data_IF_523848516754
#
_entry.id   IF_523848516754
#
_cell.length_a   1.000
_cell.length_b   1.000
_cell.length_c   1.000
_cell.angle_alpha   90.00
_cell.angle_beta   90.00
_cell.angle_gamma   90.00
#
_symmetry.space_group_name_H-M   'P 1'
#
loop_
_entity.id
_entity.type
_entity.pdbx_description
1 polymer ?
#
# COMPACT_ATOMS: atom_id res chain seq x y z
N UNK A 1 54.92 -10.40 -119.47
CA UNK A 1 53.52 -9.70 -118.80
C UNK A 1 53.91 -10.79 -117.17
N UNK A 2 54.55 -11.00 -116.07
CA UNK A 2 54.96 -11.46 -115.47
C UNK A 2 55.79 -10.97 -113.97
N UNK A 3 56.13 -9.97 -114.07
CA UNK A 3 56.65 -9.74 -112.86
C UNK A 3 56.13 -8.66 -111.88
N UNK A 4 55.23 -7.60 -112.34
CA UNK A 4 54.73 -7.06 -111.67
C UNK A 4 53.15 -7.29 -110.96
N UNK A 5 52.84 -8.81 -110.94
CA UNK A 5 52.13 -9.52 -110.01
C UNK A 5 52.37 -9.80 -108.76
N UNK A 6 53.75 -10.14 -108.92
CA UNK A 6 54.90 -10.65 -108.12
C UNK A 6 54.60 -9.91 -106.56
N UNK A 7 55.06 -8.58 -106.68
CA UNK A 7 55.35 -7.14 -105.98
C UNK A 7 53.93 -6.64 -105.45
N UNK A 8 53.15 -6.79 -106.17
CA UNK A 8 51.66 -6.31 -105.65
C UNK A 8 50.75 -7.21 -104.45
N UNK A 9 51.16 -8.52 -104.52
CA UNK A 9 50.56 -9.86 -103.59
C UNK A 9 51.62 -10.06 -102.61
N UNK A 10 52.70 -9.46 -102.77
CA UNK A 10 54.02 -9.24 -101.15
C UNK A 10 53.40 -8.19 -100.63
N UNK A 11 52.98 -6.76 -101.35
CA UNK A 11 52.72 -6.19 -100.82
C UNK A 11 51.09 -5.92 -99.93
N UNK A 12 50.23 -6.40 -100.63
CA UNK A 12 49.15 -6.89 -99.71
C UNK A 12 49.32 -7.56 -98.80
N UNK A 13 50.02 -8.93 -99.00
CA UNK A 13 49.98 -9.68 -97.72
C UNK A 13 51.04 -9.17 -96.54
N UNK A 14 52.18 -7.87 -96.78
CA UNK A 14 52.72 -7.16 -95.82
C UNK A 14 51.49 -6.23 -94.95
N UNK A 15 50.45 -5.76 -96.04
CA UNK A 15 49.62 -4.62 -95.61
C UNK A 15 48.58 -5.31 -94.50
N UNK A 16 48.11 -6.80 -95.11
CA UNK A 16 46.93 -7.29 -94.40
C UNK A 16 47.30 -8.16 -93.05
N UNK A 17 49.15 -8.63 -93.12
CA UNK A 17 49.48 -9.09 -92.05
C UNK A 17 50.05 -8.28 -90.75
N UNK A 18 50.21 -6.87 -91.15
CA UNK A 18 50.39 -5.71 -90.54
C UNK A 18 49.54 -4.96 -89.44
N UNK A 19 48.36 -5.06 -90.35
CA UNK A 19 46.95 -4.82 -89.36
C UNK A 19 46.48 -5.47 -88.38
N UNK A 20 46.69 -7.13 -88.94
CA UNK A 20 45.88 -8.23 -88.14
C UNK A 20 47.51 -8.18 -87.26
N UNK A 21 48.49 -7.98 -86.95
CA UNK A 21 49.57 -7.92 -85.49
C UNK A 21 49.19 -6.78 -84.84
N UNK A 22 48.53 -5.49 -85.61
CA UNK A 22 48.44 -4.19 -85.15
C UNK A 22 47.43 -4.42 -84.30
N UNK A 23 46.34 -5.51 -84.72
CA UNK A 23 45.24 -5.59 -84.06
C UNK A 23 45.53 -6.37 -82.62
N UNK A 24 45.66 -7.12 -82.97
CA UNK A 24 46.46 -8.59 -82.06
C UNK A 24 47.36 -7.95 -80.86
N UNK A 25 48.20 -7.12 -80.79
CA UNK A 25 49.11 -6.43 -80.11
C UNK A 25 48.35 -4.99 -79.21
N UNK A 26 47.33 -5.16 -79.92
CA UNK A 26 46.07 -3.91 -79.33
C UNK A 26 45.16 -4.86 -78.00
N UNK A 27 44.85 -5.75 -78.46
CA UNK A 27 44.01 -6.27 -77.69
C UNK A 27 44.93 -7.15 -76.84
N UNK A 28 45.64 -7.33 -77.15
CA UNK A 28 46.55 -8.26 -76.05
C UNK A 28 47.53 -7.05 -74.52
N UNK A 29 47.65 -5.80 -75.39
CA UNK A 29 47.57 -4.70 -74.60
C UNK A 29 46.34 -4.35 -73.17
N UNK A 30 45.04 -4.38 -74.06
CA UNK A 30 44.23 -4.08 -73.60
C UNK A 30 43.84 -5.45 -72.24
N UNK A 31 44.07 -6.90 -72.74
CA UNK A 31 43.89 -8.01 -71.78
C UNK A 31 45.17 -7.98 -70.73
N UNK A 32 45.86 -7.64 -71.17
CA UNK A 32 46.71 -7.89 -69.90
C UNK A 32 47.12 -6.35 -68.85
N UNK A 33 45.91 -5.15 -69.25
CA UNK A 33 46.10 -3.91 -68.66
C UNK A 33 44.68 -4.50 -68.05
N UNK A 34 43.76 -4.97 -68.42
CA UNK A 34 42.49 -5.35 -67.62
C UNK A 34 42.99 -6.46 -66.32
N UNK A 35 44.01 -7.11 -66.84
CA UNK A 35 44.38 -8.11 -65.84
C UNK A 35 45.02 -7.82 -65.13
N UNK A 36 46.19 -6.74 -64.54
CA UNK A 36 46.92 -6.12 -63.89
C UNK A 36 46.02 -5.47 -62.85
N UNK A 37 44.97 -4.69 -63.10
CA UNK A 37 43.67 -3.85 -62.68
C UNK A 37 43.06 -4.90 -62.22
N UNK A 38 42.67 -5.71 -62.21
CA UNK A 38 41.86 -7.24 -61.59
C UNK A 38 42.79 -8.06 -60.77
N UNK A 39 43.90 -7.69 -60.48
CA UNK A 39 45.09 -8.21 -59.91
C UNK A 39 45.33 -7.45 -58.66
N UNK A 40 45.42 -5.69 -59.39
CA UNK A 40 45.77 -5.23 -58.22
C UNK A 40 44.59 -4.50 -56.97
N UNK A 41 43.31 -4.53 -57.55
CA UNK A 41 41.78 -4.54 -56.82
C UNK A 41 41.94 -5.95 -56.10
N UNK A 42 42.04 -6.70 -56.57
CA UNK A 42 42.24 -8.21 -55.67
C UNK A 42 43.62 -8.16 -54.60
N UNK A 43 44.43 -7.91 -54.98
CA UNK A 43 45.23 -7.24 -53.71
C UNK A 43 44.76 -6.51 -52.59
N UNK A 44 44.17 -5.28 -52.95
CA UNK A 44 43.23 -4.68 -51.99
C UNK A 44 42.59 -5.00 -51.01
N UNK A 45 41.66 -5.73 -51.95
CA UNK A 45 40.32 -6.58 -51.19
C UNK A 45 41.09 -7.43 -50.13
N UNK A 46 42.44 -7.77 -50.36
CA UNK A 46 42.64 -9.30 -49.90
C UNK A 46 43.36 -8.17 -48.40
N UNK A 47 44.05 -7.41 -48.73
CA UNK A 47 44.19 -6.57 -47.21
C UNK A 47 43.49 -5.82 -46.33
N UNK A 48 42.26 -5.32 -47.13
CA UNK A 48 41.24 -5.03 -46.21
C UNK A 48 40.66 -6.09 -45.40
N UNK A 49 40.18 -7.19 -46.20
CA UNK A 49 40.30 -8.23 -45.82
C UNK A 49 40.77 -9.28 -44.21
N UNK A 50 41.88 -8.82 -44.55
CA UNK A 50 43.07 -9.00 -43.40
C UNK A 50 42.85 -7.79 -42.36
N UNK A 51 42.53 -7.15 -42.51
CA UNK A 51 42.34 -5.79 -41.09
C UNK A 51 41.00 -6.32 -40.82
N UNK A 52 40.31 -6.62 -41.56
CA UNK A 52 38.91 -6.72 -40.94
C UNK A 52 39.04 -8.01 -39.89
N UNK A 53 39.66 -9.30 -40.44
CA UNK A 53 40.14 -10.31 -39.72
C UNK A 53 40.95 -9.86 -38.36
N UNK A 54 41.41 -8.70 -38.20
CA UNK A 54 42.69 -8.44 -37.24
C UNK A 54 41.73 -7.87 -36.34
N UNK A 55 40.94 -6.92 -36.92
CA UNK A 55 39.85 -6.18 -35.81
C UNK A 55 39.00 -7.17 -35.46
N UNK A 56 38.12 -8.17 -36.15
CA UNK A 56 37.24 -9.02 -35.50
C UNK A 56 38.01 -9.97 -34.45
N UNK A 57 39.65 -10.68 -34.67
CA UNK A 57 40.12 -11.39 -33.89
C UNK A 57 40.32 -10.53 -32.01
N UNK A 58 40.80 -9.13 -32.41
CA UNK A 58 40.88 -8.09 -31.37
C UNK A 58 39.64 -7.94 -30.33
N UNK A 59 38.39 -7.69 -31.14
CA UNK A 59 37.30 -7.83 -30.79
C UNK A 59 36.65 -9.31 -30.04
N UNK A 60 37.35 -10.02 -30.54
CA UNK A 60 36.86 -11.53 -30.14
C UNK A 60 37.92 -11.90 -28.54
N UNK A 61 38.68 -11.13 -28.58
CA UNK A 61 39.87 -11.20 -27.32
C UNK A 61 38.99 -10.36 -26.01
N UNK A 62 38.95 -9.16 -26.61
CA UNK A 62 38.01 -8.49 -25.57
C UNK A 62 36.87 -8.73 -25.01
N UNK A 63 35.97 -9.49 -26.32
CA UNK A 63 34.89 -10.22 -25.43
C UNK A 63 34.45 -11.34 -24.49
N UNK A 64 35.83 -11.91 -24.54
CA UNK A 64 36.61 -13.35 -23.96
C UNK A 64 36.84 -13.10 -22.78
N UNK A 65 38.06 -11.57 -22.29
CA UNK A 65 38.60 -10.60 -21.29
C UNK A 65 36.70 -10.40 -20.11
N UNK A 66 35.97 -9.93 -20.92
CA UNK A 66 34.65 -9.36 -20.35
C UNK A 66 33.44 -10.43 -20.20
N UNK A 67 34.44 -11.33 -20.74
CA UNK A 67 33.23 -12.88 -20.39
C UNK A 67 33.49 -13.23 -19.24
N UNK A 68 34.97 -13.24 -19.19
CA UNK A 68 35.70 -13.59 -17.49
C UNK A 68 35.13 -12.78 -16.40
N UNK A 69 35.33 -11.33 -17.08
CA UNK A 69 35.00 -10.50 -16.01
C UNK A 69 33.55 -10.78 -15.19
N UNK A 70 33.01 -10.95 -16.04
CA UNK A 70 31.18 -11.18 -15.90
C UNK A 70 31.00 -12.46 -14.99
N UNK A 71 32.10 -13.77 -14.76
CA UNK A 71 31.88 -14.79 -14.43
C UNK A 71 32.44 -14.53 -13.05
N UNK A 72 33.44 -13.83 -12.68
CA UNK A 72 34.00 -13.35 -11.35
C UNK A 72 32.94 -12.65 -10.54
N UNK A 73 32.32 -11.82 -11.11
CA UNK A 73 31.10 -10.79 -10.86
C UNK A 73 29.82 -12.04 -10.25
N UNK A 74 29.48 -12.63 -11.09
CA UNK A 74 28.54 -13.64 -11.33
C UNK A 74 28.97 -14.81 -9.64
N UNK A 75 30.35 -15.00 -9.34
CA UNK A 75 30.64 -15.79 -8.26
C UNK A 75 30.71 -14.81 -7.26
N UNK A 76 30.93 -13.63 -7.32
CA UNK A 76 30.91 -12.33 -6.17
C UNK A 76 29.25 -12.53 -5.93
N UNK A 77 28.41 -12.11 -6.67
CA UNK A 77 27.14 -12.22 -6.48
C UNK A 77 26.72 -13.71 -5.69
N UNK A 78 26.30 -14.87 -6.08
CA UNK A 78 26.58 -16.19 -5.34
C UNK A 78 26.92 -16.29 -3.81
N UNK A 79 28.24 -15.96 -3.93
CA UNK A 79 28.47 -15.73 -2.30
C UNK A 79 27.93 -14.84 -1.58
N UNK A 80 27.57 -13.72 -2.11
CA UNK A 80 26.63 -12.56 -1.30
C UNK A 80 25.26 -13.23 -1.22
N UNK A 81 24.46 -13.74 -2.05
CA UNK A 81 23.34 -14.73 -2.00
C UNK A 81 23.27 -15.25 -0.91
N UNK A 82 24.79 -15.99 -0.76
CA UNK A 82 24.57 -17.31 0.22
C UNK A 82 24.65 -16.75 1.59
N UNK A 83 25.36 -15.90 1.45
CA UNK A 83 25.59 -15.41 3.07
C UNK A 83 24.50 -14.84 3.54
N UNK A 84 23.10 -13.92 2.31
CA UNK A 84 22.29 -13.22 2.91
C UNK A 84 21.16 -14.60 3.27
N UNK A 85 21.29 -15.34 2.45
CA UNK A 85 20.35 -16.77 2.69
C UNK A 85 20.48 -17.39 4.49
N UNK A 86 21.88 -17.22 5.09
CA UNK A 86 22.19 -17.69 6.20
C UNK A 86 21.62 -16.28 7.23
N UNK A 87 22.27 -15.48 6.88
CA UNK A 87 21.68 -14.37 8.07
C UNK A 87 19.83 -14.17 8.08
N UNK A 88 19.24 -14.12 6.92
CA UNK A 88 17.71 -14.55 7.30
C UNK A 88 17.45 -15.94 7.55
N UNK A 89 17.94 -17.02 7.43
CA UNK A 89 17.60 -18.23 8.39
C UNK A 89 17.82 -17.62 9.82
N UNK A 90 18.96 -17.21 10.59
CA UNK A 90 19.17 -16.67 11.79
C UNK A 90 17.90 -15.60 12.37
N UNK A 91 17.59 -15.01 11.27
CA UNK A 91 16.64 -13.77 11.49
C UNK A 91 15.73 -14.62 11.90
N UNK A 92 15.32 -15.78 11.06
CA UNK A 92 13.65 -16.40 11.29
C UNK A 92 13.59 -17.49 12.22
N UNK A 93 14.84 -18.02 12.52
CA UNK A 93 14.64 -18.70 14.07
C UNK A 93 14.64 -18.12 14.89
N UNK A 94 15.25 -16.97 15.29
CA UNK A 94 15.49 -15.93 16.33
C UNK A 94 13.94 -15.38 16.33
N UNK A 95 13.31 -14.80 15.26
CA UNK A 95 12.14 -14.75 15.44
C UNK A 95 10.87 -15.33 15.83
N UNK A 96 10.97 -16.95 15.64
CA UNK A 96 10.24 -17.72 16.04
C UNK A 96 10.27 -17.92 17.61
N UNK A 97 11.46 -18.18 18.11
CA UNK A 97 12.05 -18.27 19.60
C UNK A 97 11.67 -16.98 20.31
N UNK A 98 11.45 -15.82 19.52
CA UNK A 98 10.41 -14.57 20.36
C UNK A 98 8.99 -14.83 20.72
N UNK A 99 8.48 -15.20 19.09
CA UNK A 99 6.96 -15.67 19.46
C UNK A 99 6.64 -16.95 20.35
N UNK A 100 7.58 -17.56 20.20
CA UNK A 100 7.29 -18.83 21.52
C UNK A 100 7.26 -18.35 22.54
N UNK A 101 8.47 -17.25 23.18
CA UNK A 101 8.43 -16.80 24.16
C UNK A 101 6.81 -16.00 24.74
N UNK A 102 6.78 -14.90 23.45
CA UNK A 102 5.35 -14.15 23.62
C UNK A 102 4.12 -15.01 23.74
N UNK A 103 3.83 -15.85 23.18
CA UNK A 103 3.15 -17.12 23.12
C UNK A 103 2.83 -17.58 24.35
N UNK A 104 3.65 -17.62 25.19
CA UNK A 104 3.91 -18.12 26.42
C UNK A 104 3.76 -17.11 27.74
N UNK A 105 4.31 -15.57 27.11
CA UNK A 105 3.59 -15.10 28.24
C UNK A 105 2.49 -14.57 28.18
N UNK A 106 1.89 -14.77 26.94
CA UNK A 106 0.34 -14.33 26.92
C UNK A 106 -0.88 -15.52 27.40
N UNK A 107 -0.08 -16.81 27.59
CA UNK A 107 -0.63 -17.86 28.28
C UNK A 107 -1.03 -17.36 29.45
N UNK A 108 0.33 -16.80 30.14
CA UNK A 108 0.47 -16.73 31.69
C UNK A 108 -0.66 -15.51 31.90
N UNK A 109 -0.43 -14.23 30.77
CA UNK A 109 -1.01 -13.15 31.21
C UNK A 109 -3.06 -13.64 31.41
N UNK A 110 -3.10 -13.98 30.08
CA UNK A 110 -4.11 -14.53 30.26
C UNK A 110 -4.91 -15.70 31.76
N UNK A 111 -4.04 -16.49 32.08
CA UNK A 111 -4.23 -16.98 33.64
C UNK A 111 -4.50 -16.18 34.53
N UNK A 112 -3.89 -15.29 34.70
CA UNK A 112 -3.76 -13.96 35.41
C UNK A 112 -5.24 -13.21 35.62
N UNK A 113 -5.60 -12.94 34.00
CA UNK A 113 -6.75 -12.37 34.44
C UNK A 113 -7.83 -12.91 34.88
N UNK A 114 -8.20 -14.38 34.50
CA UNK A 114 -8.87 -15.68 35.15
C UNK A 114 -8.54 -15.55 36.91
N UNK A 115 -7.93 -15.24 37.24
CA UNK A 115 -7.47 -15.59 38.73
C UNK A 115 -7.88 -14.20 38.87
N UNK A 116 -7.92 -12.82 38.77
CA UNK A 116 -8.56 -11.87 38.88
C UNK A 116 -9.78 -11.43 39.10
N UNK A 117 -10.43 -12.20 37.98
CA UNK A 117 -12.09 -11.39 37.60
C UNK A 117 -12.51 -12.85 39.13
N UNK A 118 -12.07 -13.61 39.38
CA UNK A 118 -12.51 -15.25 40.51
C UNK A 118 -12.10 -14.16 41.38
N UNK A 119 -11.33 -13.10 41.97
CA UNK A 119 -10.90 -12.61 43.39
C UNK A 119 -12.38 -11.39 43.25
N UNK A 120 -12.70 -11.11 42.22
CA UNK A 120 -13.30 -9.52 41.97
C UNK A 120 -14.74 -10.24 42.49
N UNK A 121 -15.37 -10.73 41.60
CA UNK A 121 -16.74 -11.96 42.22
C UNK A 121 -16.67 -11.95 43.85
N UNK A 122 -15.54 -13.06 43.74
CA UNK A 122 -15.97 -13.37 45.95
C UNK A 122 -15.16 -12.50 46.56
N UNK A 123 -14.67 -11.33 46.37
CA UNK A 123 -14.58 -10.48 47.15
C UNK A 123 -16.33 -9.13 47.33
N UNK A 124 -16.89 -9.25 45.54
CA UNK A 124 -18.37 -8.49 45.65
C UNK A 124 -19.12 -9.32 46.58
N UNK A 125 -19.68 -10.32 46.89
CA UNK A 125 -20.46 -10.93 46.98
C UNK A 125 -19.93 -10.67 48.97
N UNK A 126 -18.99 -11.35 49.26
CA UNK A 126 -18.66 -11.22 50.74
C UNK A 126 -19.28 -9.86 51.32
N UNK A 127 -18.85 -8.87 50.78
CA UNK A 127 -18.89 -7.50 50.90
C UNK A 127 -20.71 -7.15 51.17
N UNK A 128 -21.41 -7.75 50.00
CA UNK A 128 -22.71 -7.31 49.87
C UNK A 128 -23.74 -8.01 50.87
N UNK A 129 -22.57 -9.12 51.07
CA UNK A 129 -23.47 -10.38 52.47
C UNK A 129 -23.33 -9.54 53.30
N UNK A 130 -22.21 -8.68 53.85
CA UNK A 130 -22.05 -7.98 55.38
C UNK A 130 -22.69 -6.49 55.34
N UNK A 131 -22.85 -6.10 54.37
CA UNK A 131 -23.76 -4.77 54.15
C UNK A 131 -25.04 -4.79 54.39
N UNK A 132 -25.67 -6.17 53.79
CA UNK A 132 -26.65 -6.88 53.96
C UNK A 132 -27.18 -7.41 55.62
N UNK A 133 -26.61 -7.92 55.92
CA UNK A 133 -26.30 -8.44 57.73
C UNK A 133 -26.16 -7.43 58.58
N UNK A 134 -25.60 -5.79 58.06
CA UNK A 134 -25.62 -4.48 58.55
C UNK A 134 -27.29 -3.76 58.23
N UNK A 135 -27.73 -3.60 57.69
CA UNK A 135 -29.10 -2.99 57.30
C UNK A 135 -30.44 -3.94 57.89
N UNK A 136 -30.26 -4.73 57.71
CA UNK A 136 -30.79 -6.08 58.94
C UNK A 136 -30.55 -5.33 60.43
N UNK A 137 -29.61 -5.52 61.00
CA UNK A 137 -29.20 -5.50 61.88
C UNK A 137 -29.81 -3.96 62.35
N UNK A 138 -29.39 -2.97 61.84
CA UNK A 138 -29.95 -1.70 62.00
C UNK A 138 -31.71 -1.04 61.85
N UNK A 139 -32.55 -2.10 60.77
CA UNK A 139 -33.92 -2.25 61.04
C UNK A 139 -34.25 -2.71 62.43
N UNK A 140 -33.81 -4.06 63.04
CA UNK A 140 -34.00 -4.13 64.71
C UNK A 140 -33.99 -3.74 65.54
N UNK A 141 -32.87 -2.38 65.73
CA UNK A 141 -32.43 -1.48 66.61
C UNK A 141 -33.36 -0.68 66.05
N UNK A 142 -33.86 0.04 65.02
CA UNK A 142 -34.92 0.98 64.47
C UNK A 142 -36.44 0.10 64.91
N UNK A 143 -36.55 -0.83 65.36
CA UNK A 143 -37.77 -1.96 65.75
C UNK A 143 -38.08 -1.79 67.23
N UNK A 144 -36.18 -1.67 67.58
CA UNK A 144 -36.73 -1.97 69.06
C UNK A 144 -36.91 -0.08 69.53
N UNK A 145 -36.14 0.54 69.49
CA UNK A 145 -36.15 2.04 69.64
C UNK A 145 -37.61 2.54 69.09
N UNK A 146 -38.24 2.60 68.15
CA UNK A 146 -40.09 2.58 68.39
C UNK A 146 -40.43 1.91 68.92
N UNK A 147 -40.35 0.72 69.46
CA UNK A 147 -41.13 0.51 70.92
C UNK A 147 -41.12 1.04 71.72
N UNK A 148 -39.37 1.46 72.01
CA UNK A 148 -39.24 1.84 73.53
C UNK A 148 -39.88 3.71 73.45
N UNK A 149 -39.99 4.22 72.33
CA UNK A 149 -40.17 5.45 72.05
C UNK A 149 -41.74 5.31 71.71
N UNK A 150 -42.74 5.64 72.56
CA UNK A 150 -44.61 5.79 72.25
C UNK A 150 -44.65 7.08 71.62
N UNK A 151 -44.52 7.19 70.77
CA UNK A 151 -45.20 8.47 69.67
C UNK A 151 -45.83 9.37 70.97
N UNK A 152 -45.34 10.18 71.36
CA UNK A 152 -45.85 11.46 72.24
C UNK A 152 -46.68 12.28 71.30
N UNK A 153 -48.03 12.21 71.05
CA UNK A 153 -48.83 12.74 70.00
C UNK A 153 -49.41 14.22 71.06
N UNK A 154 -48.54 15.29 70.61
CA UNK A 154 -49.47 16.42 71.52
C UNK A 154 -48.52 17.61 71.34
N UNK A 155 -48.94 18.62 70.36
CA UNK A 155 -48.47 19.61 70.04
C UNK A 155 -49.70 19.96 68.95
N UNK A 156 -50.93 20.77 69.02
CA UNK A 156 -52.23 21.94 68.30
C UNK A 156 -51.31 23.15 68.40
N UNK A 157 -51.41 23.45 67.31
CA UNK A 157 -51.56 25.21 66.56
C UNK A 157 -50.82 26.10 67.52
N UNK A 158 -50.02 26.87 66.71
CA UNK A 158 -49.73 28.18 66.52
C UNK A 158 -50.14 29.09 65.39
N UNK A 159 -50.80 29.91 64.92
CA UNK A 159 -50.69 30.81 63.76
C UNK A 159 -49.78 31.26 63.62
N UNK A 160 -49.51 32.05 62.72
CA UNK A 160 -49.23 33.21 62.04
C UNK A 160 -48.28 34.22 62.42
N UNK A 161 -47.11 34.61 61.16
CA UNK A 161 -46.47 36.01 61.01
C UNK A 161 -45.82 35.55 59.26
N UNK A 162 -46.06 36.56 58.97
CA UNK A 162 -45.37 36.53 57.53
C UNK A 162 -44.09 37.45 58.12
N UNK A 163 -43.26 37.21 57.57
CA UNK A 163 -42.08 38.22 56.85
C UNK A 163 -41.63 37.67 55.79
N UNK A 164 -42.06 38.78 54.52
CA UNK A 164 -40.80 38.74 53.46
C UNK A 164 -39.09 38.97 53.59
N UNK A 165 -38.55 38.67 52.20
CA UNK A 165 -37.63 39.00 52.07
C UNK A 165 -36.02 38.65 52.27
N UNK A 166 -34.71 39.18 51.23
CA UNK A 166 -33.86 38.31 50.84
C UNK A 166 -32.10 38.39 51.10
N UNK A 167 -31.41 37.26 51.14
CA UNK A 167 -30.51 37.98 50.42
C UNK A 167 -29.11 36.38 50.67
N UNK A 168 -28.84 36.03 49.31
CA UNK A 168 -27.25 35.41 49.49
C UNK A 168 -26.64 34.63 49.85
N UNK A 169 -25.70 33.74 49.38
CA UNK A 169 -24.45 33.92 49.41
C UNK A 169 -23.71 32.39 50.11
N UNK A 170 -23.22 31.84 49.51
CA UNK A 170 -21.57 31.20 49.30
C UNK A 170 -21.55 29.60 49.37
N UNK A 171 -21.16 29.00 48.36
CA UNK A 171 -20.10 29.30 48.29
C UNK A 171 -19.06 27.93 48.88
N UNK A 172 -18.84 26.88 48.66
CA UNK A 172 -17.67 26.06 49.23
C UNK A 172 -18.05 24.66 48.54
N UNK A 173 -16.81 24.14 47.31
CA UNK A 173 -15.40 23.30 46.98
C UNK A 173 -15.61 22.39 48.77
N UNK A 174 -15.51 21.36 48.28
CA UNK A 174 -14.53 20.69 48.64
C UNK A 174 -14.51 19.03 48.00
N UNK A 175 -12.95 18.34 47.24
CA UNK A 175 -12.16 17.36 47.34
C UNK A 175 -13.13 16.38 46.05
N UNK A 176 -11.92 16.66 44.97
CA UNK A 176 -11.86 16.14 44.79
C UNK A 176 -11.09 14.57 45.44
N UNK A 177 -11.03 13.28 44.67
CA UNK A 177 -10.70 11.81 44.97
C UNK A 177 -10.30 11.35 44.05
N UNK A 178 -9.22 11.32 42.99
CA UNK A 178 -8.88 9.98 42.05
C UNK A 178 -8.68 8.61 42.24
N UNK A 179 -10.12 8.42 41.92
CA UNK A 179 -10.53 6.68 41.95
C UNK A 179 -10.13 6.57 40.14
N UNK A 180 -9.28 5.84 40.38
CA UNK A 180 -8.43 5.10 39.09
C UNK A 180 -9.35 4.83 38.45
N UNK A 181 -9.89 4.87 37.71
CA UNK A 181 -10.83 4.55 36.22
C UNK A 181 -9.76 2.79 35.71
N UNK A 182 -10.64 1.74 35.72
CA UNK A 182 -10.57 0.93 35.13
C UNK A 182 -10.48 1.27 33.05
N UNK A 183 -9.56 1.08 32.54
CA UNK A 183 -9.56 1.27 31.34
C UNK A 183 -11.02 1.43 30.29
N UNK A 184 -11.64 2.56 30.25
CA UNK A 184 -12.92 2.63 29.58
C UNK A 184 -12.74 2.38 28.25
N UNK A 185 -13.11 1.07 27.66
CA UNK A 185 -13.85 1.35 26.26
C UNK A 185 -14.87 2.01 26.44
N UNK A 186 -14.32 3.25 25.67
CA UNK A 186 -15.80 4.68 25.20
C UNK A 186 -16.62 4.38 24.48
N UNK A 187 -17.49 4.08 24.94
CA UNK A 187 -19.06 3.12 24.53
C UNK A 187 -19.18 4.45 23.23
N UNK A 188 -18.94 3.90 22.16
CA UNK A 188 -19.19 4.96 21.10
C UNK A 188 -20.80 5.14 20.80
N UNK A 189 -21.42 6.12 21.50
CA UNK A 189 -22.80 6.20 21.91
C UNK A 189 -23.39 7.56 21.21
N UNK A 190 -22.52 8.30 20.37
CA UNK A 190 -23.32 9.58 19.44
C UNK A 190 -23.29 8.83 17.81
N UNK A 191 -24.33 9.70 17.51
CA UNK A 191 -24.68 9.69 16.21
C UNK A 191 -23.30 10.26 15.17
N UNK A 192 -22.93 9.33 13.89
CA UNK A 192 -22.57 9.89 13.41
C UNK A 192 -22.96 11.12 12.39
N UNK A 193 -21.94 11.70 12.43
CA UNK A 193 -21.94 13.13 11.56
C UNK A 193 -22.39 13.01 9.77
N UNK A 194 -23.37 13.70 9.11
CA UNK A 194 -23.39 14.02 7.76
C UNK A 194 -22.54 14.01 6.94
N UNK A 195 -20.82 14.09 7.03
CA UNK A 195 -19.95 14.31 6.38
C UNK A 195 -19.46 13.09 6.03
N UNK A 196 -17.93 13.40 5.00
CA UNK A 196 -17.27 12.36 4.79
C UNK A 196 -15.98 12.87 5.16
N UNK A 197 -15.46 11.78 5.88
CA UNK A 197 -13.61 11.57 6.19
C UNK A 197 -13.31 10.63 5.08
N UNK A 198 -11.86 11.41 4.82
CA UNK A 198 -10.39 11.19 3.64
C UNK A 198 -9.66 10.51 4.59
N UNK A 199 -9.40 9.02 4.84
CA UNK A 199 -8.24 8.63 5.95
C UNK A 199 -7.16 8.72 5.21
N UNK A 200 -5.98 9.15 5.45
CA UNK A 200 -5.00 8.56 4.56
C UNK A 200 -3.87 8.38 5.73
N UNK A 201 -3.01 7.44 4.78
CA UNK A 201 -2.01 6.80 6.30
C UNK A 201 -0.32 7.39 5.74
N UNK A 202 -0.48 8.03 4.52
CA UNK A 202 0.66 9.37 4.42
C UNK A 202 0.83 10.72 3.84
N UNK A 203 1.29 11.23 4.49
CA UNK A 203 1.08 12.85 4.47
C UNK A 203 1.39 13.29 3.06
N UNK A 204 2.43 12.77 2.11
CA UNK A 204 2.96 13.05 0.80
C UNK A 204 1.76 12.76 -0.14
N UNK A 205 0.67 12.00 0.22
CA UNK A 205 -0.30 11.53 -0.71
C UNK A 205 -1.41 12.34 -0.54
N UNK A 206 -1.80 12.72 0.83
CA UNK A 206 -3.10 13.50 1.41
C UNK A 206 -3.94 14.52 0.48
N UNK A 207 -2.81 15.42 -0.28
CA UNK A 207 -3.43 15.99 -1.45
C UNK A 207 -3.85 15.37 -2.51
N UNK A 208 -3.57 14.69 -3.04
CA UNK A 208 -3.59 13.54 -3.78
C UNK A 208 -5.32 13.19 -3.24
N UNK A 209 -5.36 12.11 -1.84
CA UNK A 209 -6.55 11.48 -1.64
C UNK A 209 -7.57 12.65 -2.10
N UNK A 210 -7.50 14.05 -1.16
CA UNK A 210 -8.49 14.99 -1.05
C UNK A 210 -9.19 15.42 -2.42
N UNK A 211 -7.75 15.68 -3.51
CA UNK A 211 -8.47 15.77 -4.76
C UNK A 211 -9.16 15.16 -4.87
N UNK A 212 -8.65 13.67 -5.14
CA UNK A 212 -9.73 12.56 -5.77
C UNK A 212 -10.81 12.69 -5.33
N UNK A 213 -11.40 12.55 -4.04
CA UNK A 213 -12.65 13.02 -3.35
C UNK A 213 -13.35 14.13 -3.81
N UNK A 214 -12.60 15.77 -3.62
CA UNK A 214 -13.61 16.57 -4.21
C UNK A 214 -13.69 16.51 -5.56
N UNK A 215 -13.20 16.17 -6.64
CA UNK A 215 -13.29 15.87 -7.64
C UNK A 215 -14.90 14.64 -7.84
N UNK A 216 -15.40 14.35 -7.07
CA UNK A 216 -16.68 13.83 -7.07
C UNK A 216 -17.38 14.57 -6.56
N UNK A 217 -17.43 15.56 -5.22
CA UNK A 217 -18.23 16.25 -5.24
C UNK A 217 -18.46 17.96 -5.36
N UNK A 218 -17.69 18.00 -6.91
CA UNK A 218 -17.26 20.01 -7.17
C UNK A 218 -18.87 20.65 -7.51
N UNK A 219 -19.59 19.74 -7.04
CA UNK A 219 -20.81 20.70 -7.18
C UNK A 219 -21.96 20.21 -6.19
N UNK A 220 -21.40 19.87 -5.00
CA UNK A 220 -22.37 19.33 -3.98
C UNK A 220 -21.66 20.07 -2.71
N UNK A 221 -22.55 20.48 -1.42
CA UNK A 221 -22.18 20.88 -0.09
C UNK A 221 -21.95 20.02 0.35
N UNK A 222 -20.54 19.49 0.23
CA UNK A 222 -20.57 17.85 1.77
C UNK A 222 -19.60 18.35 2.14
N UNK A 223 -19.69 18.13 3.79
CA UNK A 223 -18.25 18.70 4.73
C UNK A 223 -17.48 17.51 4.30
N UNK A 224 -16.58 17.90 3.94
CA UNK A 224 -14.81 16.31 3.47
C UNK A 224 -13.98 17.54 4.71
N UNK A 225 -13.45 15.84 5.57
CA UNK A 225 -12.92 16.06 6.77
C UNK A 225 -11.40 15.03 6.40
N UNK A 226 -10.24 15.94 6.22
CA UNK A 226 -9.15 14.93 5.93
C UNK A 226 -8.81 14.80 7.20
N UNK A 227 -8.12 13.40 7.48
CA UNK A 227 -7.63 12.80 8.30
C UNK A 227 -6.24 11.78 8.41
N UNK A 228 -5.40 12.82 8.62
CA UNK A 228 -3.72 11.84 8.56
C UNK A 228 -3.64 10.97 9.88
N UNK A 229 -3.66 9.00 9.42
CA UNK A 229 -3.17 8.23 10.58
C UNK A 229 -1.65 8.38 10.89
N UNK A 230 -0.67 8.91 11.24
CA UNK A 230 1.19 9.23 11.38
C UNK A 230 1.52 8.22 12.37
N UNK A 231 0.95 7.72 13.93
CA UNK A 231 0.99 6.95 14.23
C UNK A 231 0.45 5.59 15.38
N UNK A 232 0.69 4.56 15.54
CA UNK A 232 -0.33 3.71 16.53
C UNK A 232 -0.90 4.17 17.43
N UNK A 233 -1.98 4.21 17.83
CA UNK A 233 -2.83 4.42 19.05
C UNK A 233 -2.43 5.56 20.23
N UNK A 234 -2.82 6.59 20.16
CA UNK A 234 -4.57 6.39 20.13
C UNK A 234 -5.11 7.06 18.74
N UNK A 235 -4.65 6.95 17.79
CA UNK A 235 -4.97 7.95 16.60
C UNK A 235 -6.08 7.40 15.76
N UNK A 236 -6.18 5.92 16.04
CA UNK A 236 -7.80 5.05 15.34
C UNK A 236 -8.70 6.04 16.36
N UNK A 237 -8.96 6.03 17.38
CA UNK A 237 -10.21 6.72 18.37
C UNK A 237 -10.37 8.31 18.15
N UNK A 238 -9.31 8.87 17.32
CA UNK A 238 -9.16 10.21 16.95
C UNK A 238 -10.27 10.31 15.48
N UNK A 239 -10.31 9.12 14.83
CA UNK A 239 -10.57 9.09 13.42
C UNK A 239 -12.04 10.08 13.84
N UNK A 240 -12.56 10.98 13.17
CA UNK A 240 -13.65 12.33 12.68
C UNK A 240 -14.89 10.83 12.27
N UNK A 241 -15.97 11.20 13.54
CA UNK A 241 -17.32 10.44 13.24
C UNK A 241 -17.77 10.55 11.97
N UNK A 242 -17.46 10.27 10.76
CA UNK A 242 -18.11 10.84 9.78
C UNK A 242 -19.01 9.22 9.48
N UNK A 243 -20.41 9.56 8.37
CA UNK A 243 -21.03 8.56 8.29
C UNK A 243 -20.60 7.57 7.36
N UNK A 244 -19.56 8.45 6.27
CA UNK A 244 -18.77 7.85 5.27
C UNK A 244 -17.28 8.21 5.45
N UNK A 245 -16.18 7.05 5.51
CA UNK A 245 -15.29 7.05 5.73
C UNK A 245 -14.38 6.56 4.41
N UNK A 246 -13.58 7.04 3.33
CA UNK A 246 -13.15 6.69 2.29
C UNK A 246 -11.25 6.86 3.04
N UNK A 247 -11.18 5.12 2.92
CA UNK A 247 -9.43 4.98 3.31
C UNK A 247 -8.63 4.51 2.29
N UNK A 248 -7.20 5.72 2.02
CA UNK A 248 -6.71 5.21 0.91
C UNK A 248 -5.69 4.49 1.04
N UNK A 249 -5.34 3.64 0.31
CA UNK A 249 -4.47 3.01 0.31
C UNK A 249 -3.21 3.34 -0.56
N UNK A 250 -1.93 3.42 -0.73
CA UNK A 250 -1.38 4.30 -1.61
C UNK A 250 -0.32 2.75 -2.63
N UNK A 251 -0.21 2.57 -3.58
CA UNK A 251 0.39 1.80 -4.70
C UNK A 251 1.30 1.38 -3.82
N UNK A 252 1.70 -0.18 -4.07
CA UNK A 252 2.80 -0.84 -3.91
C UNK A 252 3.02 -2.16 -4.72
N UNK A 253 4.96 -2.51 -4.49
CA UNK A 253 5.35 -3.22 -5.41
C UNK A 253 4.60 -4.53 -5.20
N UNK A 254 4.53 -5.09 -3.89
CA UNK A 254 3.82 -6.09 -3.75
C UNK A 254 2.05 -6.29 -3.65
N UNK A 255 1.66 -5.29 -3.99
CA UNK A 255 0.05 -4.85 -4.14
C UNK A 255 -0.54 -5.77 -2.73
N UNK A 256 0.04 -5.19 -1.71
CA UNK A 256 -0.71 -5.47 -0.50
C UNK A 256 -1.67 -4.45 -0.38
N UNK A 257 -2.72 -4.48 -0.13
CA UNK A 257 -4.08 -3.23 -0.14
C UNK A 257 -3.94 -3.02 1.82
N UNK A 258 -4.75 -4.02 1.90
CA UNK A 258 -4.53 -4.29 3.56
C UNK A 258 -3.90 -5.56 3.91
N UNK A 259 -2.70 -5.37 4.61
CA UNK A 259 -1.85 -6.43 5.28
C UNK A 259 -2.42 -6.99 6.12
N UNK A 260 -2.21 -8.46 6.06
CA UNK A 260 -2.61 -9.21 7.26
C UNK A 260 -3.43 -9.02 8.77
N UNK A 261 -4.33 -9.74 8.86
CA UNK A 261 -5.23 -9.07 9.95
C UNK A 261 -4.28 -9.07 11.26
N UNK A 262 -4.35 -7.63 11.98
CA UNK A 262 -4.03 -7.92 13.34
C UNK A 262 -2.82 -6.44 12.58
N UNK A 263 -3.10 -6.10 11.33
CA UNK A 263 -2.01 -4.88 10.90
C UNK A 263 -2.79 -3.29 10.68
N UNK A 264 -2.17 -2.65 10.85
CA UNK A 264 -2.64 -1.14 11.26
C UNK A 264 -3.82 -0.54 9.96
N UNK A 265 -3.39 -1.16 8.83
CA UNK A 265 -4.06 -0.47 8.07
C UNK A 265 -5.59 -1.52 7.49
N UNK A 266 -4.97 -2.64 8.11
CA UNK A 266 -6.40 -3.83 8.46
C UNK A 266 -7.20 -3.47 9.72
N UNK A 267 -6.86 -3.23 10.53
CA UNK A 267 -7.40 -2.65 11.95
C UNK A 267 -7.84 -1.58 12.24
N UNK A 268 -7.21 -0.34 11.42
CA UNK A 268 -8.02 0.89 11.23
C UNK A 268 -9.65 0.48 10.54
N UNK A 269 -9.25 -0.03 9.17
CA UNK A 269 -10.57 -0.10 8.32
C UNK A 269 -11.63 -1.09 9.18
N UNK A 270 -11.81 -1.98 10.03
CA UNK A 270 -12.25 -2.93 11.14
C UNK A 270 -12.62 -1.82 12.01
N UNK A 271 -11.81 -1.13 12.90
CA UNK A 271 -12.44 0.16 13.68
C UNK A 271 -13.51 0.84 13.39
N UNK A 272 -13.08 1.35 11.58
CA UNK A 272 -13.41 2.19 11.38
C UNK A 272 -15.61 1.77 10.93
N UNK A 273 -15.59 0.67 10.18
CA UNK A 273 -16.81 -0.14 9.85
C UNK A 273 -17.51 -0.76 11.51
N UNK A 274 -16.49 -1.03 12.36
CA UNK A 274 -17.16 -1.25 14.00
C UNK A 274 -17.73 0.71 14.59
N UNK A 275 -17.32 1.22 14.20
CA UNK A 275 -18.32 2.73 14.23
C UNK A 275 -20.09 2.40 13.47
N UNK A 276 -19.85 2.12 13.07
CA UNK A 276 -21.09 1.87 11.94
C UNK A 276 -20.75 2.81 10.28
N UNK A 277 -20.05 2.92 10.35
CA UNK A 277 -19.43 4.18 9.01
C UNK A 277 -19.51 3.12 8.18
N UNK A 278 -19.78 3.93 7.02
CA UNK A 278 -20.04 3.40 5.49
C UNK A 278 -18.62 3.40 4.85
N UNK A 279 -17.70 2.06 4.93
CA UNK A 279 -16.60 2.38 4.52
C UNK A 279 -16.07 1.79 3.15
N UNK A 280 -15.28 2.66 2.24
CA UNK A 280 -14.33 2.81 1.34
C UNK A 280 -13.16 2.66 1.15
N UNK A 281 -12.51 1.60 0.88
CA UNK A 281 -10.84 1.26 0.79
C UNK A 281 -11.08 1.69 -1.04
N UNK A 282 -9.82 2.32 -1.26
CA UNK A 282 -9.21 2.64 -2.18
C UNK A 282 -8.16 2.75 -2.44
N UNK A 283 -7.89 1.66 -3.50
CA UNK A 283 -6.48 1.94 -3.93
C UNK A 283 -5.47 2.64 -4.63
N UNK A 284 -5.22 3.67 -4.53
CA UNK A 284 -4.41 4.58 -5.29
C UNK A 284 -2.94 4.51 -5.99
N UNK A 285 -3.03 4.75 -7.39
CA UNK A 285 -1.59 4.85 -8.00
C UNK A 285 -1.70 3.23 -9.27
N UNK A 286 -2.50 2.75 -9.00
CA UNK A 286 -2.25 1.45 -9.59
C UNK A 286 -3.30 1.92 -11.43
N UNK A 287 -1.73 2.07 -11.77
CA UNK A 287 -1.81 2.19 -13.37
C UNK A 287 -2.67 1.98 -14.52
N UNK A 288 -2.83 0.60 -13.84
CA UNK A 288 -3.93 -0.94 -14.97
C UNK A 288 -5.26 0.12 -14.60
N UNK A 289 -5.61 0.53 -13.42
CA UNK A 289 -6.74 1.29 -12.98
C UNK A 289 -7.31 2.40 -13.86
N UNK A 290 -6.34 3.35 -14.88
CA UNK A 290 -6.43 4.45 -15.34
C UNK A 290 -7.50 3.95 -16.74
N UNK A 291 -7.73 2.58 -17.12
CA UNK A 291 -8.30 2.18 -18.14
C UNK A 291 -9.33 0.44 -18.24
N UNK A 292 -10.01 0.91 -16.32
CA UNK A 292 -11.16 0.42 -16.10
C UNK A 292 -11.95 -0.19 -16.90
N UNK A 293 -12.69 -1.34 -17.20
CA UNK A 293 -13.55 -1.57 -18.31
C UNK A 293 -14.98 -1.14 -17.41
N UNK A 294 -15.46 -0.52 -18.49
CA UNK A 294 -16.73 -0.16 -17.89
C UNK A 294 -17.67 -1.22 -17.48
N UNK A 295 -18.00 -0.14 -15.93
CA UNK A 295 -19.14 -0.76 -14.99
C UNK A 295 -17.82 -1.61 -13.96
N UNK A 296 -16.45 -1.21 -13.87
CA UNK A 296 -15.87 -2.16 -12.86
C UNK A 296 -15.07 -0.73 -12.04
N UNK A 297 -15.21 -1.13 -10.79
CA UNK A 297 -14.86 -0.07 -9.68
C UNK A 297 -12.81 -0.18 -9.27
N UNK A 298 -12.82 -1.88 -9.87
CA UNK A 298 -11.53 -1.58 -9.81
C UNK A 298 -10.90 -2.69 -10.23
N UNK A 299 -9.70 -2.92 -10.30
CA UNK A 299 -8.67 -3.76 -11.65
C UNK A 299 -8.64 -4.98 -10.81
N UNK A 300 -9.64 -6.17 -11.84
CA UNK A 300 -9.50 -7.36 -11.72
C UNK A 300 -8.14 -8.10 -11.30
N UNK A 301 -7.22 -7.70 -11.82
CA UNK A 301 -5.76 -8.39 -11.31
C UNK A 301 -5.16 -8.10 -9.99
N UNK A 302 -5.63 -7.24 -9.21
CA UNK A 302 -5.27 -6.87 -8.05
C UNK A 302 -5.73 -8.13 -6.97
N UNK A 303 -5.50 -9.40 -7.03
CA UNK A 303 -5.72 -10.46 -6.38
C UNK A 303 -5.99 -10.35 -4.63
N UNK A 304 -5.62 -8.74 -3.79
CA UNK A 304 -5.94 -8.74 -2.83
C UNK A 304 -7.22 -8.82 -2.83
N UNK A 305 -8.22 -7.56 -3.67
CA UNK A 305 -9.58 -7.43 -3.46
C UNK A 305 -10.02 -8.70 -3.68
N UNK A 306 -9.98 -10.11 -3.52
CA UNK A 306 -10.73 -11.42 -4.13
C UNK A 306 -9.87 -12.28 -2.68
N UNK A 307 -8.61 -12.06 -2.08
CA UNK A 307 -7.97 -12.63 -1.47
C UNK A 307 -8.03 -12.18 0.31
N UNK A 308 -8.26 -11.23 0.65
CA UNK A 308 -7.92 -10.61 1.80
C UNK A 308 -9.43 -10.53 2.36
N UNK A 309 -9.74 -11.06 3.85
CA UNK A 309 -10.97 -11.53 3.92
C UNK A 309 -12.05 -10.12 4.11
N UNK A 310 -11.35 -8.78 4.47
CA UNK A 310 -12.08 -7.33 4.65
C UNK A 310 -12.33 -6.75 3.61
N UNK A 311 -11.02 -6.75 2.40
CA UNK A 311 -11.88 -6.68 1.25
C UNK A 311 -12.40 -7.35 0.26
N UNK A 312 -12.64 -8.66 0.56
CA UNK A 312 -13.52 -8.82 -0.39
C UNK A 312 -15.27 -8.73 0.22
N UNK A 313 -15.13 -8.49 1.91
CA UNK A 313 -16.69 -7.66 2.27
C UNK A 313 -16.93 -7.04 1.95
N UNK A 314 -16.16 -5.83 1.75
CA UNK A 314 -16.10 -4.71 1.36
C UNK A 314 -16.53 -4.45 -0.30
N UNK A 315 -15.87 -5.34 -1.19
CA UNK A 315 -16.31 -5.31 -2.57
C UNK A 315 -17.48 -5.88 -2.76
N UNK A 316 -17.97 -6.78 -2.18
CA UNK A 316 -19.43 -7.39 -2.07
C UNK A 316 -20.39 -6.18 -1.99
N UNK A 317 -20.17 -5.59 -1.34
CA UNK A 317 -20.93 -4.28 -1.03
C UNK A 317 -20.56 -3.23 -2.14
N UNK A 318 -19.66 -3.11 -3.29
CA UNK A 318 -19.31 -2.51 -3.80
C UNK A 318 -18.45 -1.25 -3.42
N UNK A 319 -17.72 -1.05 -2.16
CA UNK A 319 -17.00 -0.50 -1.40
C UNK A 319 -15.22 -0.32 -1.76
N UNK A 320 -14.94 -1.61 -2.45
CA UNK A 320 -13.36 -1.74 -2.94
C UNK A 320 -13.70 -0.97 -4.13
N UNK A 321 -12.25 -0.14 -4.48
CA UNK A 321 -11.95 0.61 -5.47
C UNK A 321 -10.72 0.47 -6.00
N UNK A 322 -10.25 1.08 -7.14
CA UNK A 322 -9.06 1.24 -7.66
C UNK A 322 -8.53 2.11 -8.43
N UNK A 323 -8.11 3.03 -8.49
CA UNK A 323 -7.43 4.20 -9.21
C UNK A 323 -6.38 4.46 -9.89
N UNK A 324 -6.00 5.39 -10.80
CA UNK A 324 -4.44 5.75 -10.26
C UNK A 324 -4.57 6.94 -9.98
N UNK A 325 -4.93 8.35 -10.59
CA UNK A 325 -5.36 9.54 -10.19
C UNK A 325 -6.14 10.12 -10.24
N UNK A 326 -7.24 9.75 -10.80
CA UNK A 326 -8.68 10.55 -10.63
C UNK A 326 -9.69 8.82 -11.02
N UNK A 327 -10.68 8.94 -10.26
CA UNK A 327 -11.75 8.00 -10.69
C UNK A 327 -12.71 8.19 -11.58
N UNK A 328 -12.84 7.18 -12.66
CA UNK A 328 -13.75 7.36 -13.61
C UNK A 328 -14.73 7.48 -14.05
N UNK A 329 -15.76 8.46 -15.10
CA UNK A 329 -17.17 8.56 -14.98
C UNK A 329 -18.34 7.72 -13.65
N UNK A 330 -17.62 6.68 -14.09
CA UNK A 330 -18.81 5.60 -13.52
C UNK A 330 -18.47 5.26 -12.01
N UNK A 331 -17.33 5.16 -11.70
CA UNK A 331 -17.01 5.32 -10.01
C UNK A 331 -17.45 6.56 -9.63
N UNK A 332 -17.75 7.58 -10.10
CA UNK A 332 -17.88 9.00 -9.52
C UNK A 332 -19.63 9.37 -9.38
N UNK A 333 -20.16 8.26 -10.31
CA UNK A 333 -21.76 8.22 -10.47
C UNK A 333 -21.94 7.00 -9.20
N UNK A 334 -21.45 6.64 -9.07
CA UNK A 334 -21.57 5.24 -8.12
C UNK A 334 -21.26 6.19 -6.49
N UNK A 335 -20.21 6.69 -6.81
CA UNK A 335 -20.04 7.31 -5.26
C UNK A 335 -21.13 7.89 -4.52
N UNK A 336 -21.30 8.84 -6.01
CA UNK A 336 -22.52 10.15 -5.87
C UNK A 336 -23.82 9.76 -5.50
N UNK A 337 -24.28 7.89 -5.72
CA UNK A 337 -25.38 7.70 -5.85
C UNK A 337 -25.42 7.12 -4.22
N UNK A 338 -24.07 6.81 -3.69
CA UNK A 338 -24.07 6.05 -2.74
C UNK A 338 -24.46 7.09 -1.48
N UNK A 339 -23.52 8.21 -1.74
CA UNK A 339 -23.40 9.49 -0.20
C UNK A 339 -24.25 10.27 -0.71
N UNK A 340 -25.22 10.68 -2.03
CA UNK A 340 -26.10 12.07 -1.93
C UNK A 340 -27.68 11.25 -1.75
N UNK A 341 -28.15 10.12 -2.35
CA UNK A 341 -29.46 9.46 -2.96
C UNK A 341 -29.74 8.73 -1.62
N UNK A 342 -29.42 8.88 -0.42
CA UNK A 342 -29.91 8.04 1.20
C UNK A 342 -31.21 8.21 1.18
#
# INVERSE_FOLDING_TARGET
MGDECVFMVIAVLFLSGGVLISSWIKDFKNTTHVIKEDQADNSEDMVIMRQELQQCKTSMTQMAQDFISLQDNFTQIQEKVGNLSKVLNVSVENARDDFLHLKRDMKILNGMQDIQEHRYITYSETVVLLLAVLTIWTLILFLIAYKFFPRRNGFYGSQGSNHDDPHDTNESLCAQVPVQAPIKQKRWTSELEESICILSFHEETQDLHHRIITSVFEEEEVEIKPFLLEKTDPDVLDIPRCQFIFVFVDFNETNVILENPGAKRSDTVQACMDMRADVFVIYTRDRHSSHLEDGTLYNKDLSAFTGHFLLKKLTAKNRGLSVNDTFTQYQKSHIRKIVLEK
#
